data_IF_585967398847
#
_entry.id   IF_585967398847
#
_cell.length_a   1.000
_cell.length_b   1.000
_cell.length_c   1.000
_cell.angle_alpha   90.00
_cell.angle_beta   90.00
_cell.angle_gamma   90.00
#
_symmetry.space_group_name_H-M   'P 1'
#
loop_
_entity.id
_entity.type
_entity.pdbx_description
1 polymer ?
#
# COMPACT_ATOMS: atom_id res chain seq x y z
N UNK A 1 -19.22 1.08 0.74
CA UNK A 1 -18.37 -0.21 1.82
C UNK A 1 -17.26 -0.21 1.78
N UNK A 2 -16.77 0.61 2.71
CA UNK A 2 -15.31 0.99 3.32
C UNK A 2 -15.26 -0.32 4.49
N UNK A 3 -14.09 -0.69 4.76
CA UNK A 3 -13.65 -1.34 5.87
C UNK A 3 -14.36 -0.94 7.12
N UNK A 4 -14.64 0.40 7.72
CA UNK A 4 -14.75 0.59 9.15
C UNK A 4 -16.59 0.18 8.90
N UNK A 5 -17.09 0.57 7.59
CA UNK A 5 -18.39 0.12 7.83
C UNK A 5 -18.83 -1.39 8.10
N UNK A 6 -18.23 -2.18 7.88
CA UNK A 6 -18.22 -3.80 8.02
C UNK A 6 -17.45 -4.32 9.18
N UNK A 7 -16.76 -3.02 9.98
CA UNK A 7 -16.79 -3.23 11.52
C UNK A 7 -15.40 -3.78 11.25
N UNK A 8 -14.21 -4.07 10.08
CA UNK A 8 -12.98 -4.72 10.32
C UNK A 8 -11.92 -3.87 10.06
N UNK A 9 -10.97 -4.25 11.56
CA UNK A 9 -9.95 -3.43 12.07
C UNK A 9 -8.71 -4.02 11.91
N UNK A 10 -8.37 -3.99 10.08
CA UNK A 10 -7.29 -4.47 9.40
C UNK A 10 -6.25 -3.23 8.91
N UNK A 11 -5.17 -3.21 9.34
CA UNK A 11 -3.85 -2.25 8.30
C UNK A 11 -4.11 -2.64 7.29
N UNK A 12 -3.78 -1.88 6.13
CA UNK A 12 -3.36 -2.29 4.62
C UNK A 12 -2.70 -1.30 4.44
N UNK A 13 -1.24 -1.62 4.19
CA UNK A 13 -0.42 -0.69 4.12
C UNK A 13 0.31 -1.13 3.10
N UNK A 14 1.54 0.05 2.21
CA UNK A 14 2.28 -0.97 1.07
C UNK A 14 3.18 -2.34 1.85
N UNK A 15 2.91 -3.30 0.93
CA UNK A 15 3.40 -4.20 1.11
C UNK A 15 5.34 -4.63 0.22
N UNK A 16 5.90 -2.90 0.13
CA UNK A 16 7.31 -3.00 -1.08
C UNK A 16 7.20 -4.13 -1.93
N UNK A 17 5.89 -4.65 -2.88
CA UNK A 17 5.66 -5.69 -3.94
C UNK A 17 7.17 -5.69 -4.45
N UNK A 18 7.22 -7.07 -5.19
CA UNK A 18 8.69 -7.34 -6.17
C UNK A 18 8.06 -6.99 -7.21
N UNK A 19 7.20 -6.61 -7.79
CA UNK A 19 6.80 -6.91 -8.95
C UNK A 19 6.39 -5.33 -9.24
N UNK A 20 5.93 -4.22 -8.20
CA UNK A 20 6.32 -2.79 -7.94
C UNK A 20 5.35 -2.25 -9.32
N UNK A 21 4.14 -3.11 -9.02
CA UNK A 21 2.98 -2.87 -9.84
C UNK A 21 2.40 -0.89 -9.82
N UNK A 22 2.94 -0.40 -9.00
CA UNK A 22 2.28 1.15 -8.61
C UNK A 22 3.51 2.30 -8.99
N UNK A 23 4.42 1.31 -9.57
CA UNK A 23 5.47 2.10 -11.04
C UNK A 23 5.17 1.96 -12.14
N UNK A 24 3.51 2.41 -12.65
CA UNK A 24 3.43 2.93 -14.23
C UNK A 24 2.47 3.96 -14.27
N UNK A 25 3.74 5.10 -13.50
CA UNK A 25 3.27 6.89 -13.94
C UNK A 25 3.78 7.11 -14.79
N UNK A 26 2.66 7.40 -16.18
CA UNK A 26 2.76 8.01 -17.32
C UNK A 26 3.92 9.14 -16.92
N UNK A 27 3.39 9.77 -16.11
CA UNK A 27 4.65 11.43 -16.08
C UNK A 27 5.59 10.51 -15.06
N UNK A 28 5.97 9.33 -15.12
CA UNK A 28 7.22 9.15 -14.08
C UNK A 28 7.40 10.40 -12.99
N UNK A 29 6.26 10.17 -12.29
CA UNK A 29 6.07 11.32 -10.70
C UNK A 29 6.26 10.30 -9.94
N UNK A 30 6.43 8.67 -9.93
CA UNK A 30 7.00 7.98 -8.86
C UNK A 30 7.93 7.11 -9.43
N UNK A 31 9.02 7.04 -8.20
CA UNK A 31 10.52 6.75 -8.06
C UNK A 31 10.39 5.56 -6.88
N UNK A 32 11.59 4.49 -6.77
CA UNK A 32 11.55 3.58 -6.19
C UNK A 32 13.06 4.16 -5.34
N UNK A 33 12.65 4.73 -4.23
CA UNK A 33 14.02 4.70 -2.84
C UNK A 33 14.65 3.95 -2.67
N UNK A 34 16.16 4.40 -1.79
CA UNK A 34 17.24 3.02 -1.69
C UNK A 34 16.77 2.49 -0.65
N UNK A 35 15.53 2.44 0.16
CA UNK A 35 15.01 1.85 0.79
C UNK A 35 14.02 1.08 0.24
N UNK A 36 13.95 1.26 -0.51
CA UNK A 36 12.45 -0.01 -1.27
C UNK A 36 11.35 1.12 -1.22
N UNK A 37 11.40 1.93 0.01
CA UNK A 37 10.68 3.23 -0.40
C UNK A 37 9.51 3.73 -1.56
N UNK A 38 8.42 3.71 -2.00
CA UNK A 38 7.75 4.64 -3.09
C UNK A 38 7.96 6.24 -2.23
N UNK A 39 8.34 7.17 -3.13
CA UNK A 39 8.14 8.27 -3.41
C UNK A 39 7.81 8.75 -4.30
N UNK A 40 6.71 9.65 -4.01
CA UNK A 40 6.14 10.38 -5.37
C UNK A 40 6.70 12.34 -5.47
N UNK A 41 6.73 12.64 -6.88
CA UNK A 41 6.61 13.92 -6.98
C UNK A 41 5.93 14.69 -7.09
N UNK A 42 5.69 15.74 -5.89
CA UNK A 42 4.04 16.07 -5.92
C UNK A 42 4.05 17.31 -7.29
N UNK A 43 5.39 17.99 -7.92
CA UNK A 43 5.43 18.35 -8.92
C UNK A 43 5.06 17.88 -10.54
N UNK A 44 4.99 16.77 -10.29
CA UNK A 44 4.90 15.59 -12.03
C UNK A 44 3.90 15.14 -11.82
N UNK A 45 3.00 14.84 -10.36
CA UNK A 45 1.92 14.00 -10.33
C UNK A 45 1.03 14.79 -10.46
N UNK A 46 0.50 14.36 -11.64
CA UNK A 46 -1.56 14.69 -11.65
C UNK A 46 -2.59 14.48 -11.37
N UNK A 47 -1.80 13.50 -10.11
CA UNK A 47 -3.69 12.65 -9.90
C UNK A 47 -4.46 11.66 -10.77
N UNK A 48 -3.93 11.63 -11.67
CA UNK A 48 -4.74 10.62 -12.66
C UNK A 48 -5.12 9.10 -11.89
N UNK A 49 -4.18 9.03 -10.51
CA UNK A 49 -4.78 7.80 -10.23
C UNK A 49 -4.72 5.90 -10.63
N UNK A 50 -3.62 6.22 -12.03
CA UNK A 50 -3.60 4.90 -12.09
C UNK A 50 -2.46 4.14 -11.07
N UNK A 51 -1.42 4.55 -10.41
CA UNK A 51 -0.99 3.97 -9.46
C UNK A 51 -1.90 3.15 -8.40
N UNK A 52 -2.97 4.29 -7.62
CA UNK A 52 -4.14 3.86 -7.07
C UNK A 52 -5.16 2.43 -7.45
N UNK A 53 -5.29 2.73 -9.02
CA UNK A 53 -5.62 1.11 -9.59
C UNK A 53 -4.95 0.40 -9.76
N UNK A 54 -3.70 0.35 -9.70
CA UNK A 54 -2.66 -0.45 -10.14
C UNK A 54 -2.38 -1.54 -9.09
N UNK A 55 -2.34 -0.88 -7.89
CA UNK A 55 -1.73 -1.83 -6.67
C UNK A 55 -3.07 -2.79 -6.13
N UNK A 56 -2.88 -3.75 -6.01
CA UNK A 56 -3.51 -4.89 -5.74
C UNK A 56 -4.25 -5.25 -4.42
N UNK A 57 -3.38 -4.44 -3.85
CA UNK A 57 -3.71 -4.82 -2.09
C UNK A 57 -4.94 -3.58 -2.07
N UNK A 58 -4.93 -2.60 -2.64
CA UNK A 58 -5.43 -1.02 -2.40
C UNK A 58 -5.19 -0.05 -1.25
N UNK A 59 -3.42 -0.54 -1.24
CA UNK A 59 -2.34 0.09 -0.31
C UNK A 59 -2.41 2.03 -0.40
N UNK A 60 -2.65 2.30 -1.34
CA UNK A 60 -2.29 3.82 -2.38
C UNK A 60 -4.51 4.42 -1.96
N UNK A 61 -3.58 5.76 -1.58
CA UNK A 61 -4.96 6.25 -1.40
C UNK A 61 -4.59 7.90 -2.18
N UNK A 62 -5.61 8.53 -2.55
CA UNK A 62 -5.53 9.79 -3.09
C UNK A 62 -6.63 10.70 -2.31
N UNK A 63 -6.69 11.93 -1.57
CA UNK A 63 -6.82 12.83 -0.88
C UNK A 63 -6.32 14.11 -0.48
N UNK A 64 -7.11 15.44 -0.48
CA UNK A 64 -6.40 16.44 -0.38
C UNK A 64 -5.51 16.73 -1.47
N UNK A 65 -5.65 16.57 -2.85
CA UNK A 65 -4.51 16.47 -3.55
C UNK A 65 -3.33 15.55 -3.57
N UNK A 66 -2.85 14.96 -2.51
CA UNK A 66 -1.69 14.62 -2.27
C UNK A 66 -2.10 12.96 -2.45
N UNK A 67 -1.25 11.97 -3.26
CA UNK A 67 -1.06 10.33 -3.13
C UNK A 67 -0.39 10.12 -2.00
N UNK A 68 -0.77 9.08 -1.30
CA UNK A 68 -0.63 8.53 -0.06
C UNK A 68 -0.12 7.15 -0.39
N UNK A 69 1.13 6.96 0.05
CA UNK A 69 1.88 5.60 -0.68
C UNK A 69 2.88 5.55 0.67
N UNK A 70 3.06 4.47 1.54
CA UNK A 70 3.80 4.47 2.44
C UNK A 70 5.97 4.54 1.48
N UNK A 71 6.52 5.60 2.38
CA UNK A 71 7.51 5.97 1.87
C UNK A 71 8.67 5.87 3.13
N UNK A 72 7.87 4.67 3.79
CA UNK A 72 9.12 4.38 5.00
C UNK A 72 9.34 5.70 6.39
N UNK A 73 8.68 6.61 5.67
CA UNK A 73 9.13 8.16 6.34
C UNK A 73 10.13 8.25 7.19
N UNK A 74 11.32 8.21 5.49
CA UNK A 74 12.54 8.45 5.39
C UNK A 74 13.32 7.66 6.33
N UNK A 75 12.89 6.43 6.15
CA UNK A 75 13.82 5.46 7.46
C UNK A 75 13.31 5.24 8.74
N UNK A 76 12.63 6.56 9.05
CA UNK A 76 12.18 6.05 10.31
C UNK A 76 10.55 6.09 10.53
N UNK A 77 9.97 4.81 10.30
CA UNK A 77 8.47 4.75 10.54
C UNK A 77 7.98 4.70 11.51
N UNK A 78 7.15 6.18 11.56
CA UNK A 78 6.22 6.79 12.51
C UNK A 78 5.25 5.59 12.68
N UNK A 79 5.08 4.15 12.25
CA UNK A 79 3.53 3.42 12.86
C UNK A 79 4.05 2.68 13.73
N UNK A 80 6.05 2.25 13.61
CA UNK A 80 6.35 1.37 14.57
C UNK A 80 6.68 2.50 15.73
N UNK A 81 6.79 3.59 15.64
CA UNK A 81 6.99 4.45 16.88
C UNK A 81 5.53 4.77 17.70
N UNK A 82 4.64 4.76 16.96
CA UNK A 82 2.89 5.02 17.39
C UNK A 82 2.87 3.33 18.09
N UNK A 83 3.46 2.37 17.72
CA UNK A 83 2.58 0.95 18.48
C UNK A 83 3.64 0.53 19.95
N UNK A 84 3.10 0.91 20.92
CA UNK A 84 3.51 0.51 21.98
C UNK A 84 3.29 -0.88 22.71
N UNK A 85 2.36 -1.80 22.08
CA UNK A 85 2.08 -2.98 22.03
C UNK A 85 3.88 -3.83 21.42
N UNK A 86 4.91 -3.27 20.41
CA UNK A 86 6.24 -3.85 19.78
C UNK A 86 4.92 -4.98 18.56
N UNK A 87 3.73 -5.18 18.02
CA UNK A 87 3.37 -5.62 17.51
C UNK A 87 4.04 -5.81 15.58
N UNK A 88 4.64 -4.13 15.35
CA UNK A 88 5.25 -4.05 14.17
C UNK A 88 6.97 -3.83 14.00
N UNK A 89 7.71 -4.38 13.67
CA UNK A 89 9.48 -3.77 13.78
C UNK A 89 9.49 -3.23 12.28
N UNK A 90 10.83 -2.71 12.00
CA UNK A 90 11.44 -2.07 10.81
C UNK A 90 12.88 -2.87 10.87
N UNK A 91 13.14 -3.79 9.95
CA UNK A 91 14.11 -4.21 8.99
C UNK A 91 14.61 -4.33 8.03
N UNK A 92 15.49 -3.52 7.83
CA UNK A 92 16.13 -3.12 6.17
C UNK A 92 16.31 -4.69 5.32
N UNK A 93 15.44 -5.35 4.87
CA UNK A 93 15.80 -6.45 3.86
C UNK A 93 15.80 -6.27 2.41
N UNK A 94 16.73 -6.08 1.82
CA UNK A 94 16.33 -5.94 -0.04
C UNK A 94 15.96 -7.50 -0.84
N UNK A 95 16.03 -7.95 0.02
CA UNK A 95 15.98 -9.48 -0.02
C UNK A 95 14.38 -10.14 -0.20
N UNK A 96 13.48 -9.67 0.79
CA UNK A 96 12.15 -9.71 1.22
C UNK A 96 11.02 -8.94 0.41
N UNK A 97 11.01 -9.24 -0.75
CA UNK A 97 9.80 -8.22 -1.31
C UNK A 97 8.53 -9.55 -1.54
N UNK A 98 7.35 -9.20 -0.65
CA UNK A 98 6.58 -10.51 -1.44
C UNK A 98 5.82 -10.16 -2.76
N UNK A 99 5.82 -11.09 -3.79
CA UNK A 99 4.78 -10.99 -4.73
C UNK A 99 3.65 -10.99 -4.53
N UNK A 100 2.95 -9.94 -5.30
CA UNK A 100 1.64 -9.62 -5.24
C UNK A 100 0.70 -10.50 -6.62
N UNK A 101 1.16 -11.04 -7.29
CA UNK A 101 0.70 -11.76 -8.79
C UNK A 101 -0.52 -12.42 -8.53
N UNK A 102 -0.72 -13.20 -7.30
CA UNK A 102 -1.69 -13.77 -7.41
C UNK A 102 -3.06 -12.74 -6.98
N UNK A 103 -2.78 -11.82 -5.99
CA UNK A 103 -3.45 -10.88 -5.76
C UNK A 103 -3.86 -9.93 -7.04
N UNK A 104 -2.57 -9.96 -7.73
CA UNK A 104 -3.04 -8.87 -9.15
C UNK A 104 -4.55 -9.04 -10.06
N UNK A 105 -3.88 -10.64 -10.16
CA UNK A 105 -4.88 -11.29 -10.79
C UNK A 105 -5.95 -11.63 -10.93
N UNK A 106 -6.94 -11.55 -8.98
CA UNK A 106 -8.04 -11.69 -8.55
C UNK A 106 -8.60 -10.36 -8.74
N UNK A 107 -8.19 -9.50 -7.91
CA UNK A 107 -8.40 -8.48 -7.78
C UNK A 107 -8.28 -7.13 -9.28
N UNK A 108 -8.10 -7.37 -10.30
CA UNK A 108 -8.17 -6.49 -11.56
C UNK A 108 -9.48 -6.26 -11.77
N UNK A 109 -10.81 -6.72 -11.45
CA UNK A 109 -11.98 -5.68 -11.53
C UNK A 109 -12.49 -4.80 -10.39
N UNK A 110 -11.57 -4.65 -9.26
CA UNK A 110 -11.67 -4.61 -7.92
C UNK A 110 -11.52 -2.94 -7.70
N UNK A 111 -12.08 -2.36 -7.17
CA UNK A 111 -11.99 -1.03 -6.46
C UNK A 111 -11.12 -0.85 -5.22
N UNK A 112 -10.55 -0.35 -4.65
CA UNK A 112 -9.29 0.19 -3.91
C UNK A 112 -9.68 -0.15 -2.49
N UNK A 113 -11.51 0.23 -1.68
CA UNK A 113 -11.82 -0.65 -0.96
C UNK A 113 -12.40 -1.79 -0.71
N UNK A 114 -12.36 -2.24 -2.17
CA UNK A 114 -12.45 -3.89 -1.93
C UNK A 114 -11.46 -4.82 -2.39
N UNK A 115 -10.59 -4.13 -2.72
CA UNK A 115 -8.98 -5.11 -2.65
C UNK A 115 -8.33 -4.70 -0.74
N UNK A 116 -9.11 -3.80 -0.20
CA UNK A 116 -8.33 -3.99 0.78
C UNK A 116 -9.13 -4.85 1.82
N UNK A 117 -10.80 -5.09 1.18
CA UNK A 117 -10.96 -6.55 1.73
C UNK A 117 -10.58 -7.24 1.73
N UNK A 118 -10.48 -7.83 0.74
CA UNK A 118 -9.83 -8.86 0.05
C UNK A 118 -8.55 -9.51 0.46
N UNK A 119 -7.69 -8.33 0.19
CA UNK A 119 -6.76 -8.78 1.38
C UNK A 119 -6.61 -8.66 2.59
N UNK A 120 -7.03 -8.19 3.33
CA UNK A 120 -7.56 -8.91 5.16
C UNK A 120 -8.31 -10.07 5.05
N UNK A 121 -9.05 -10.22 4.23
CA UNK A 121 -9.91 -11.81 4.14
C UNK A 121 -8.71 -12.84 3.66
N UNK A 122 -7.65 -12.82 2.65
CA UNK A 122 -6.76 -13.78 2.35
C UNK A 122 -6.03 -14.04 3.74
N UNK A 123 -5.83 -13.28 4.68
CA UNK A 123 -4.96 -12.99 5.60
C UNK A 123 -5.83 -13.56 7.20
N UNK A 124 -6.88 -13.93 6.86
CA UNK A 124 -7.74 -14.25 7.71
C UNK A 124 -8.12 -13.43 8.66
N UNK A 125 -7.71 -12.16 8.83
CA UNK A 125 -8.37 -11.18 9.52
C UNK A 125 -9.53 -10.55 9.45
N UNK A 126 -10.65 -11.23 9.21
CA UNK A 126 -12.27 -10.85 8.57
C UNK A 126 -13.10 -11.52 9.58
N UNK A 127 -12.41 -11.18 10.90
CA UNK A 127 -13.30 -12.14 12.12
C UNK A 127 -12.49 -11.55 13.54
N UNK A 128 -12.68 -10.14 13.88
CA UNK A 128 -12.55 -10.02 14.98
C UNK A 128 -12.62 -10.88 16.40
N UNK A 129 -11.68 -11.59 16.58
CA UNK A 129 -11.46 -12.45 17.98
C UNK A 129 -10.85 -11.58 19.13
#
# INVERSE_FOLDING_TARGET
MNLYEIGIDGAVVCNQCQERYCDCCPEKAITIGSLGEVVVSQTLCTLCGVCRKACPIGAIEIFNDFVYVCDLCGGRPKCIEACKEGAITFEVDETHHPSLTALKKETKKMNSSQKQYFYLKKLGLEEGN
#
